data_IF_958222738884
#
_entry.id   IF_958222738884
#
_cell.length_a   1.000
_cell.length_b   1.000
_cell.length_c   1.000
_cell.angle_alpha   90.00
_cell.angle_beta   90.00
_cell.angle_gamma   90.00
#
_symmetry.space_group_name_H-M   'P 1'
#
loop_
_entity.id
_entity.type
_entity.pdbx_description
1 polymer ?
#
# COMPACT_ATOMS: atom_id res chain seq x y z
N UNK A 1 7.62 -6.92 9.04
CA UNK A 1 7.70 -6.72 10.74
C UNK A 1 7.86 -7.99 10.90
N UNK A 2 7.54 -8.85 10.93
CA UNK A 2 7.42 -10.25 11.58
C UNK A 2 8.89 -10.53 12.47
N UNK A 3 9.86 -9.37 11.89
CA UNK A 3 11.36 -9.42 12.18
C UNK A 3 12.18 -8.33 12.24
N UNK A 4 11.80 -7.65 12.50
CA UNK A 4 12.24 -5.96 12.54
C UNK A 4 13.25 -5.54 11.22
N UNK A 5 13.15 -5.99 10.22
CA UNK A 5 14.01 -6.40 9.46
C UNK A 5 14.33 -4.87 8.70
N UNK A 6 15.25 -4.01 8.42
CA UNK A 6 14.78 -2.96 7.39
C UNK A 6 14.77 -3.70 5.78
N UNK A 7 13.86 -2.93 5.25
CA UNK A 7 13.52 -3.00 3.86
C UNK A 7 13.48 -2.20 3.22
N UNK A 8 14.45 -2.12 2.08
CA UNK A 8 14.14 -0.58 0.51
C UNK A 8 13.84 -1.23 -0.43
N UNK A 9 13.24 -0.13 -1.00
CA UNK A 9 12.62 -0.42 -2.68
C UNK A 9 13.38 -1.30 -2.98
N UNK A 10 14.43 -1.70 -3.36
CA UNK A 10 15.34 -2.77 -3.98
C UNK A 10 15.53 -3.86 -3.24
N UNK A 11 15.03 -3.97 -2.07
CA UNK A 11 15.09 -5.36 -1.39
C UNK A 11 13.43 -6.02 -1.68
N UNK A 12 12.81 -5.60 -2.34
CA UNK A 12 11.03 -5.65 -2.46
C UNK A 12 11.27 -5.67 -4.02
N UNK A 13 12.31 -5.20 -5.05
CA UNK A 13 11.98 -5.52 -6.71
C UNK A 13 11.45 -6.63 -6.59
N UNK A 14 10.02 -6.83 -7.60
CA UNK A 14 9.57 -8.01 -8.33
C UNK A 14 10.24 -8.21 -9.64
N UNK A 15 9.97 -8.74 -10.11
CA UNK A 15 11.05 -9.31 -11.59
C UNK A 15 9.77 -9.18 -12.57
N UNK A 16 8.96 -8.79 -12.33
CA UNK A 16 7.82 -8.01 -13.51
C UNK A 16 6.84 -6.53 -13.21
N UNK A 17 7.56 -5.90 -11.71
CA UNK A 17 7.08 -4.94 -11.02
C UNK A 17 6.98 -5.01 -9.69
N UNK A 18 6.94 -4.25 -9.38
CA UNK A 18 6.59 -3.55 -8.01
C UNK A 18 5.67 -2.55 -7.31
N UNK A 19 5.13 -2.76 -6.15
CA UNK A 19 3.78 -2.29 -5.84
C UNK A 19 4.11 -1.58 -4.22
N UNK A 20 4.36 -0.16 -4.49
CA UNK A 20 4.27 0.72 -3.16
C UNK A 20 2.76 0.61 -2.68
N UNK A 21 2.39 0.26 -0.78
CA UNK A 21 1.09 0.95 -0.32
C UNK A 21 1.81 1.75 0.74
N UNK A 22 1.04 2.91 0.77
CA UNK A 22 0.84 3.56 2.05
C UNK A 22 -0.49 3.44 2.36
N UNK A 23 -0.25 2.58 3.93
CA UNK A 23 -1.50 2.34 4.68
C UNK A 23 -1.18 2.47 6.02
N UNK A 24 -2.30 2.29 7.08
CA UNK A 24 -1.99 2.51 8.26
C UNK A 24 -3.16 1.91 8.77
N UNK A 25 -2.85 1.90 10.41
CA UNK A 25 -3.99 0.53 10.98
C UNK A 25 -4.96 1.47 11.44
N UNK A 26 -5.48 2.58 11.73
CA UNK A 26 -6.60 2.93 12.36
C UNK A 26 -7.41 3.34 11.02
N UNK A 27 -7.14 3.54 9.91
CA UNK A 27 -8.00 4.24 8.91
C UNK A 27 -9.13 3.25 8.55
N UNK A 28 -10.42 3.74 8.36
CA UNK A 28 -11.39 3.01 7.93
C UNK A 28 -11.73 3.08 6.71
N UNK A 29 -10.96 3.81 5.95
CA UNK A 29 -10.44 3.04 4.74
C UNK A 29 -9.67 1.85 4.27
N UNK A 30 -8.71 1.78 5.16
CA UNK A 30 -7.97 0.97 4.78
C UNK A 30 -9.04 -0.80 5.55
N UNK A 31 -9.20 -0.47 6.84
CA UNK A 31 -9.82 -1.62 7.56
C UNK A 31 -11.00 -2.07 6.67
N UNK A 32 -11.46 -1.35 6.39
CA UNK A 32 -12.99 -1.88 5.27
C UNK A 32 -12.61 -2.60 3.96
N UNK A 33 -11.52 -2.10 3.06
CA UNK A 33 -10.25 -3.64 2.02
C UNK A 33 -8.96 -4.05 2.20
N UNK A 34 -9.14 -4.14 3.70
CA UNK A 34 -7.72 -4.91 3.81
C UNK A 34 -7.42 -5.97 3.28
N UNK A 35 -8.87 -7.21 3.79
CA UNK A 35 -8.39 -8.67 3.03
C UNK A 35 -8.66 -8.14 1.27
N UNK A 36 -9.17 -7.55 0.99
CA UNK A 36 -9.05 -7.41 -0.73
C UNK A 36 -7.52 -7.02 -1.25
N UNK A 37 -6.63 -6.16 -0.31
CA UNK A 37 -5.43 -5.73 -0.44
C UNK A 37 -5.29 -6.96 -0.45
N UNK A 38 -4.57 -7.98 0.73
CA UNK A 38 -3.90 -8.63 0.93
C UNK A 38 -4.30 -10.07 -0.33
N UNK A 39 -5.64 -10.50 -0.59
CA UNK A 39 -6.15 -11.20 -1.58
C UNK A 39 -5.32 -10.98 -2.55
N UNK A 40 -5.41 -9.86 -3.33
CA UNK A 40 -4.90 -9.44 -4.31
C UNK A 40 -3.44 -9.18 -4.74
N UNK A 41 -2.89 -9.10 -3.42
CA UNK A 41 -1.51 -9.17 -3.34
C UNK A 41 -1.15 -10.55 -3.77
N UNK A 42 -1.86 -11.15 -3.07
CA UNK A 42 -1.07 -13.06 -3.06
C UNK A 42 -1.10 -13.12 -4.66
N UNK A 43 -2.03 -12.84 -5.66
CA UNK A 43 -2.46 -12.86 -7.45
C UNK A 43 -1.06 -12.08 -7.47
N UNK A 44 -0.97 -11.07 -7.01
CA UNK A 44 0.33 -10.25 -7.78
C UNK A 44 1.75 -10.61 -7.53
N UNK A 45 1.91 -11.22 -6.03
CA UNK A 45 2.82 -12.18 -5.86
C UNK A 45 2.94 -13.35 -6.70
N UNK A 46 2.16 -14.23 -7.22
CA UNK A 46 2.08 -14.94 -8.23
C UNK A 46 3.03 -15.00 -9.64
N UNK A 47 2.32 -13.80 -9.89
CA UNK A 47 2.74 -12.60 -10.84
C UNK A 47 4.44 -12.31 -11.20
N UNK A 48 5.31 -12.25 -9.93
CA UNK A 48 6.53 -11.90 -9.85
C UNK A 48 6.16 -10.29 -9.84
N UNK A 49 5.34 -9.93 -9.11
CA UNK A 49 5.59 -8.60 -8.46
C UNK A 49 5.91 -8.39 -7.08
N UNK A 50 7.14 -7.44 -6.52
CA UNK A 50 7.27 -7.42 -5.39
C UNK A 50 6.39 -6.52 -4.86
N UNK A 51 6.24 -6.40 -3.50
CA UNK A 51 5.15 -5.79 -2.54
C UNK A 51 5.78 -4.86 -1.60
N UNK A 52 5.65 -3.88 -1.30
CA UNK A 52 5.79 -3.08 -0.14
C UNK A 52 4.83 -2.69 0.79
N UNK A 53 4.49 -2.27 2.10
CA UNK A 53 3.61 -0.94 2.85
C UNK A 53 4.00 -0.31 3.57
N UNK A 54 3.71 0.69 3.52
CA UNK A 54 4.72 1.61 4.77
C UNK A 54 3.40 2.49 5.29
N UNK A 55 4.28 2.25 6.60
CA UNK A 55 2.96 3.34 7.22
C UNK A 55 4.00 4.39 7.44
N UNK A 56 3.14 5.88 6.98
CA UNK A 56 4.47 6.91 7.40
C UNK A 56 3.25 8.18 8.32
N UNK A 57 1.87 7.64 9.30
CA UNK A 57 2.13 8.48 9.93
C UNK A 57 2.89 8.40 11.23
N UNK A 58 2.78 10.18 12.03
CA UNK A 58 2.83 10.19 13.10
C UNK A 58 2.69 9.24 14.33
N UNK A 59 3.49 8.36 14.88
CA UNK A 59 3.14 7.73 16.11
C UNK A 59 3.01 8.19 17.56
N UNK A 60 3.11 9.66 17.44
CA UNK A 60 3.27 10.76 18.74
C UNK A 60 1.58 11.55 17.99
N UNK A 61 0.90 11.39 17.24
CA UNK A 61 -0.25 11.99 16.79
C UNK A 61 -1.31 11.91 17.97
N UNK A 62 -1.47 12.96 18.80
CA UNK A 62 -2.68 13.05 20.19
C UNK A 62 -3.98 12.47 19.68
N UNK A 63 -4.34 12.05 18.67
CA UNK A 63 -5.65 11.22 18.51
C UNK A 63 -5.36 9.76 17.87
N UNK A 64 -4.49 9.44 16.94
CA UNK A 64 -4.44 8.38 16.17
C UNK A 64 -2.95 7.59 16.35
N UNK A 65 -1.95 8.59 16.86
CA UNK A 65 -0.61 7.57 17.03
C UNK A 65 -0.43 6.28 17.73
N UNK A 66 -1.36 6.21 18.97
CA UNK A 66 -1.55 5.16 19.67
C UNK A 66 -1.28 3.66 18.82
N UNK A 67 -2.71 4.10 18.06
CA UNK A 67 -3.37 3.09 17.01
C UNK A 67 -2.36 2.45 16.03
N UNK A 68 -1.17 3.46 15.26
CA UNK A 68 -0.38 3.20 14.36
C UNK A 68 1.26 3.18 15.04
N UNK A 69 1.08 2.64 16.36
CA UNK A 69 2.59 2.44 17.12
C UNK A 69 3.13 1.16 16.08
N UNK A 70 4.26 1.02 15.85
CA UNK A 70 5.08 -0.17 15.54
C UNK A 70 4.51 -1.44 16.13
N UNK A 71 4.28 -1.75 17.53
CA UNK A 71 3.68 -2.83 17.93
C UNK A 71 2.14 -3.32 17.70
N UNK A 72 1.22 -2.20 17.16
CA UNK A 72 0.37 -2.69 16.57
C UNK A 72 0.24 -2.99 15.43
N UNK A 73 0.87 -2.35 14.54
CA UNK A 73 1.13 -2.64 12.80
C UNK A 73 1.58 -4.13 13.15
N UNK A 74 2.50 -4.47 14.08
CA UNK A 74 2.74 -6.53 13.97
C UNK A 74 1.65 -6.85 13.89
N UNK A 75 0.53 -6.60 15.24
CA UNK A 75 -0.63 -7.13 15.18
C UNK A 75 -1.41 -7.25 14.34
N UNK A 76 -1.50 -5.59 13.59
CA UNK A 76 -2.34 -5.33 12.34
C UNK A 76 -2.02 -6.93 11.08
N UNK A 77 -0.41 -6.95 10.76
CA UNK A 77 -0.10 -7.62 10.07
C UNK A 77 -0.50 -8.93 10.20
N UNK A 78 -0.04 -9.55 11.07
CA UNK A 78 -0.78 -10.64 11.56
C UNK A 78 -1.71 -11.17 11.76
N UNK A 79 -2.87 -10.39 12.15
CA UNK A 79 -4.67 -10.25 11.96
C UNK A 79 -4.82 -10.69 10.86
N UNK A 80 -4.66 -9.53 10.06
CA UNK A 80 -4.69 -9.63 8.63
C UNK A 80 -4.19 -10.89 7.51
N UNK A 81 -2.93 -11.51 8.04
CA UNK A 81 -2.30 -12.17 6.92
C UNK A 81 -1.18 -11.81 6.11
N UNK A 82 -1.06 -10.42 5.93
CA UNK A 82 -0.24 -9.54 5.40
C UNK A 82 1.13 -11.03 5.01
N UNK A 83 1.52 -10.88 3.43
CA UNK A 83 2.10 -12.07 2.76
C UNK A 83 3.32 -10.96 2.15
N UNK A 84 3.25 -9.73 2.71
CA UNK A 84 4.36 -8.47 2.35
C UNK A 84 4.57 -8.00 3.30
N UNK A 85 6.03 -7.34 3.22
CA UNK A 85 6.77 -6.53 4.68
C UNK A 85 5.76 -5.37 4.48
N UNK A 86 5.47 -4.54 6.17
CA UNK A 86 5.01 -3.33 6.20
C UNK A 86 5.96 -2.92 7.12
N UNK A 87 6.32 -1.96 6.37
CA UNK A 87 7.24 -1.21 7.19
C UNK A 87 6.90 0.63 7.49
N UNK A 88 7.58 0.67 8.95
CA UNK A 88 7.31 2.17 9.39
C UNK A 88 8.41 2.96 8.93
N UNK A 89 7.91 4.16 8.17
CA UNK A 89 8.63 5.58 7.92
C UNK A 89 8.57 5.96 8.63
N UNK A 90 9.73 6.00 9.92
CA UNK A 90 9.92 6.62 10.80
C UNK A 90 10.27 8.37 10.89
N UNK A 91 11.44 8.10 9.73
CA UNK A 91 11.11 10.33 9.20
C UNK A 91 10.27 10.39 8.43
N UNK A 92 9.77 9.86 7.70
CA UNK A 92 8.40 10.69 6.82
C UNK A 92 9.25 10.68 5.68
N UNK A 93 10.08 10.60 5.41
CA UNK A 93 10.77 10.67 3.68
C UNK A 93 10.19 10.10 3.08
N UNK A 94 10.19 8.79 3.08
CA UNK A 94 9.63 7.84 2.52
C UNK A 94 8.22 8.96 1.44
N UNK A 95 7.21 8.85 2.45
CA UNK A 95 5.45 9.39 2.00
C UNK A 95 5.89 10.72 1.31
N UNK A 96 6.94 11.54 1.67
CA UNK A 96 7.08 13.06 1.49
C UNK A 96 7.65 12.98 -0.18
N UNK A 97 8.98 11.77 -0.58
CA UNK A 97 9.17 11.38 -1.59
C UNK A 97 8.34 10.62 -2.84
N UNK A 98 7.29 10.54 -2.58
CA UNK A 98 6.43 9.77 -3.23
C UNK A 98 5.15 10.40 -3.31
N UNK A 99 4.69 12.09 -2.15
CA UNK A 99 3.79 12.64 -2.50
C UNK A 99 2.35 12.39 -2.21
N UNK A 100 2.40 11.03 -1.36
CA UNK A 100 2.03 10.37 -0.17
C UNK A 100 1.15 11.57 -0.08
N UNK A 101 -0.62 11.08 0.25
CA UNK A 101 -1.30 12.63 0.72
C UNK A 101 -2.10 11.58 1.53
N UNK A 102 -2.87 10.21 1.66
CA UNK A 102 -3.60 9.93 2.24
C UNK A 102 -3.17 7.95 2.25
N UNK A 103 -4.48 7.46 3.13
CA UNK A 103 -4.13 5.95 3.23
C UNK A 103 -5.26 5.24 2.50
N UNK A 104 -5.53 4.16 1.78
CA UNK A 104 -4.84 3.92 1.42
C UNK A 104 -4.36 4.47 -0.02
N UNK A 105 -3.11 4.48 -0.19
CA UNK A 105 -2.96 4.88 -1.84
C UNK A 105 -1.57 4.28 -2.38
N UNK A 106 -1.43 3.75 -3.35
CA UNK A 106 -1.24 2.92 -4.44
C UNK A 106 -0.05 3.42 -5.40
N UNK A 107 1.01 3.19 -5.61
CA UNK A 107 1.93 3.21 -6.19
C UNK A 107 2.87 2.40 -6.78
N UNK A 108 2.33 1.58 -8.41
CA UNK A 108 2.62 0.58 -9.26
C UNK A 108 3.84 1.03 -10.12
N UNK A 109 4.91 0.41 -10.01
CA UNK A 109 5.98 0.59 -11.03
C UNK A 109 6.08 -0.71 -12.04
N UNK A 110 6.54 -0.44 -12.87
CA UNK A 110 7.12 -1.36 -13.87
C UNK A 110 8.46 -2.17 -13.42
N UNK A 111 8.91 -3.25 -14.47
CA UNK A 111 10.21 -4.05 -14.39
C UNK A 111 11.48 -2.81 -14.35
N UNK A 112 11.47 -1.53 -14.61
CA UNK A 112 12.85 -0.76 -15.06
C UNK A 112 12.41 0.40 -13.85
N UNK A 113 11.24 0.07 -12.93
CA UNK A 113 10.90 1.39 -11.90
C UNK A 113 10.31 2.48 -12.09
N UNK A 114 9.79 2.39 -13.73
CA UNK A 114 9.15 3.77 -13.72
C UNK A 114 7.21 3.47 -13.25
N UNK A 115 6.95 4.65 -12.75
CA UNK A 115 5.52 4.73 -12.24
C UNK A 115 4.58 4.64 -13.10
N UNK A 116 4.14 3.40 -13.29
CA UNK A 116 2.89 3.05 -14.13
C UNK A 116 1.21 3.71 -13.95
N UNK A 117 1.62 3.18 -12.63
CA UNK A 117 0.14 3.38 -11.72
C UNK A 117 0.17 4.48 -10.79
N UNK A 118 -1.03 5.24 -10.51
CA UNK A 118 -0.95 5.94 -9.14
C UNK A 118 -2.62 5.83 -8.79
N UNK A 119 -3.38 5.35 -8.36
CA UNK A 119 -4.83 5.35 -7.87
C UNK A 119 -5.00 4.15 -6.94
N UNK A 120 -6.74 4.29 -7.19
CA UNK A 120 -7.38 3.55 -5.88
C UNK A 120 -7.33 2.07 -6.07
N UNK A 121 -7.52 1.16 -4.56
CA UNK A 121 -7.66 0.06 -5.10
C UNK A 121 -8.81 -0.85 -5.79
N UNK A 122 -9.98 0.44 -5.57
CA UNK A 122 -11.28 -0.40 -6.09
C UNK A 122 -12.43 1.00 -6.09
N UNK A 123 -13.94 0.93 -6.05
CA UNK A 123 -14.45 2.07 -5.77
C UNK A 123 -14.78 1.40 -4.49
N UNK A 124 -14.81 0.69 -3.30
CA UNK A 124 -15.03 0.92 -1.86
C UNK A 124 -14.29 1.90 -1.46
N UNK A 125 -15.20 2.33 -0.47
CA UNK A 125 -14.06 3.41 0.14
C UNK A 125 -14.17 3.00 1.81
N UNK A 126 -15.23 3.49 3.06
CA UNK A 126 -15.18 3.45 4.14
C UNK A 126 -16.45 1.91 3.94
N UNK A 127 -17.16 2.07 3.17
CA UNK A 127 -18.09 1.06 3.04
C UNK A 127 -17.54 -0.19 1.73
N UNK A 128 -17.99 -1.49 1.70
CA UNK A 128 -17.46 -2.43 0.48
C UNK A 128 -18.45 -1.72 -0.49
N UNK A 129 -18.33 -1.96 -2.03
CA UNK A 129 -18.68 -2.39 -3.06
C UNK A 129 -18.88 -4.41 -3.19
N UNK A 130 -20.02 -4.83 -3.27
CA UNK A 130 -19.62 -6.13 -3.15
C UNK A 130 -18.76 -7.08 -4.90
N UNK A 131 -18.96 -6.24 -5.58
CA UNK A 131 -18.96 -6.80 -7.05
C UNK A 131 -17.71 -5.26 -7.71
N UNK A 132 -17.20 -4.53 -6.96
CA UNK A 132 -16.65 -3.80 -7.38
C UNK A 132 -14.95 -4.10 -8.47
N UNK A 133 -15.21 -3.83 -9.84
CA UNK A 133 -14.16 -3.70 -10.57
C UNK A 133 -12.66 -3.99 -9.57
N UNK A 134 -11.63 -5.13 -10.30
CA UNK A 134 -10.55 -4.39 -9.22
C UNK A 134 -9.13 -3.95 -10.41
N UNK A 135 -9.63 -2.50 -9.98
CA UNK A 135 -8.95 -1.45 -10.20
C UNK A 135 -7.42 -1.96 -10.57
N UNK A 136 -7.05 -1.88 -9.10
CA UNK A 136 -5.35 -1.95 -9.10
C UNK A 136 -5.26 -3.37 -9.65
N UNK A 137 -5.54 -4.39 -9.06
CA UNK A 137 -5.12 -5.71 -9.90
C UNK A 137 -4.86 -5.59 -11.13
N UNK A 138 -5.77 -5.35 -11.96
CA UNK A 138 -6.07 -5.27 -13.57
C UNK A 138 -4.68 -4.64 -14.43
N UNK A 139 -4.95 -3.34 -13.10
CA UNK A 139 -3.69 -2.27 -13.79
C UNK A 139 -2.17 -3.38 -13.46
N UNK A 140 -1.85 -3.92 -12.20
CA UNK A 140 -0.68 -4.13 -12.14
C UNK A 140 -0.24 -5.36 -13.11
N UNK A 141 -1.45 -6.22 -13.15
CA UNK A 141 -1.44 -7.47 -13.79
C UNK A 141 -0.68 -6.74 -15.42
N UNK A 142 -1.93 -5.69 -16.06
CA UNK A 142 -1.53 -4.75 -17.18
C UNK A 142 -0.01 -4.49 -17.31
N UNK A 143 0.52 -3.83 -16.32
CA UNK A 143 1.79 -3.21 -15.99
C UNK A 143 3.25 -4.74 -16.36
N UNK A 144 2.91 -5.71 -15.15
CA UNK A 144 3.45 -7.19 -15.79
C UNK A 144 3.52 -7.62 -16.98
N UNK A 145 2.68 -7.43 -17.93
CA UNK A 145 2.86 -8.01 -19.45
C UNK A 145 3.33 -7.03 -20.45
N UNK A 146 2.78 -5.97 -20.58
CA UNK A 146 3.30 -5.17 -20.99
C UNK A 146 4.14 -3.68 -20.72
N UNK A 147 4.36 -3.52 -19.36
CA UNK A 147 5.54 -2.44 -18.88
C UNK A 147 4.77 -1.15 -18.99
N UNK A 148 3.27 -0.76 -19.14
CA UNK A 148 2.66 0.30 -19.21
C UNK A 148 1.48 -0.22 -18.51
N UNK A 149 0.55 0.98 -17.48
CA UNK A 149 -0.13 0.95 -16.78
C UNK A 149 -1.14 1.35 -17.82
N UNK A 150 -2.62 1.31 -17.54
CA UNK A 150 -4.00 2.09 -17.98
C UNK A 150 -3.63 3.23 -18.37
N UNK A 151 -4.68 3.74 -19.12
CA UNK A 151 -4.82 5.39 -19.38
C UNK A 151 -5.61 6.15 -18.47
N UNK A 152 -6.53 5.41 -18.18
CA UNK A 152 -7.37 6.29 -16.95
C UNK A 152 -7.20 5.26 -15.75
N UNK A 153 -6.69 6.44 -14.57
CA UNK A 153 -6.62 6.20 -13.10
C UNK A 153 -7.64 7.13 -12.29
N UNK A 154 -7.62 6.51 -11.54
CA UNK A 154 -8.88 7.24 -10.56
C UNK A 154 -7.98 6.85 -8.74
N UNK A 155 -7.74 8.62 -8.93
CA UNK A 155 -7.48 8.76 -7.32
C UNK A 155 -7.12 7.92 -6.53
N UNK A 156 -6.76 7.74 -5.33
CA UNK A 156 -7.25 7.31 -4.25
C UNK A 156 -7.93 8.02 -3.28
N UNK A 157 -9.08 7.43 -2.60
CA UNK A 157 -9.44 8.78 -1.45
C UNK A 157 -9.46 7.53 0.18
N UNK A 158 -8.89 8.52 1.26
CA UNK A 158 -8.69 7.95 2.23
C UNK A 158 -8.31 8.86 3.50
N UNK A 159 -8.03 8.10 4.66
CA UNK A 159 -7.09 9.53 5.61
C UNK A 159 -6.27 9.99 5.29
N UNK A 160 -5.89 11.30 5.56
CA UNK A 160 -4.68 12.10 5.63
C UNK A 160 -3.80 11.50 6.36
N UNK A 161 -2.60 11.61 5.69
CA UNK A 161 -1.50 11.15 6.63
C UNK A 161 -1.50 12.12 7.49
N UNK A 162 -0.54 11.57 8.80
CA UNK A 162 -0.27 12.65 10.15
C UNK A 162 1.16 12.91 9.96
N UNK A 163 1.04 14.22 9.30
CA UNK A 163 2.81 14.50 9.44
C UNK A 163 3.10 15.26 10.85
N UNK A 164 4.68 15.16 10.84
CA UNK A 164 4.75 15.35 12.20
C UNK A 164 4.97 16.64 11.82
N UNK A 165 4.68 17.81 13.03
CA UNK A 165 4.88 19.02 13.21
C UNK A 165 6.18 19.67 13.64
#
# INVERSE_FOLDING_TARGET
IRDSIKHSLTSVHGKNGTLVMFICNHCPYVKSVIHRIVEDCKVLQENSIGIIAVMSNDVNDPKYGHEDSFDNMQVFANDNLFSFPYVYDETQEVGKNYDAVCTPDFFGFNKNNELQYRGRLEASQQQLIPDAPKELLEAMLQISKTGKGPQEQIPSIGCSIKWKT
#
